data_IF_130139917179
#
_entry.id   IF_130139917179
#
_cell.length_a   1.000
_cell.length_b   1.000
_cell.length_c   1.000
_cell.angle_alpha   90.00
_cell.angle_beta   90.00
_cell.angle_gamma   90.00
#
_symmetry.space_group_name_H-M   'P 1'
#
loop_
_entity.id
_entity.type
_entity.pdbx_description
1 polymer ?
#
# COMPACT_ATOMS: atom_id res chain seq x y z
N UNK A 1 2.94 -17.98 3.19
CA UNK A 1 2.04 -17.22 2.50
C UNK A 1 1.39 -18.01 1.39
N UNK A 2 -0.35 -17.71 1.75
CA UNK A 2 -0.90 -17.88 0.04
C UNK A 2 -1.29 -16.70 -0.71
N UNK A 3 -0.93 -17.34 -2.08
CA UNK A 3 -1.07 -16.05 -3.24
C UNK A 3 -2.74 -16.42 -4.14
N UNK A 4 -3.39 -16.01 -4.10
CA UNK A 4 -4.31 -16.13 -5.27
C UNK A 4 -4.18 -15.90 -6.77
N UNK A 5 -4.10 -16.69 -7.90
CA UNK A 5 -3.84 -16.28 -9.13
C UNK A 5 -4.44 -15.92 -9.83
N UNK A 6 -4.32 -14.42 -10.51
CA UNK A 6 -5.60 -13.73 -11.01
C UNK A 6 -5.51 -14.54 -12.14
N UNK A 7 -5.21 -15.08 -13.19
CA UNK A 7 -5.32 -15.95 -14.52
C UNK A 7 -6.22 -17.36 -13.74
N UNK A 8 -5.79 -17.95 -13.21
CA UNK A 8 -6.29 -19.45 -13.43
C UNK A 8 -7.58 -19.43 -11.98
N UNK A 9 -7.63 -18.12 -11.13
CA UNK A 9 -8.93 -18.07 -10.04
C UNK A 9 -8.17 -19.35 -9.31
N UNK A 10 -7.23 -19.40 -8.87
CA UNK A 10 -6.67 -20.77 -7.71
C UNK A 10 -6.08 -20.54 -6.47
N UNK A 11 -5.49 -20.66 -5.38
CA UNK A 11 -4.51 -20.09 -4.69
C UNK A 11 -3.46 -21.65 -4.77
N UNK A 12 -2.56 -20.67 -4.01
CA UNK A 12 -1.41 -21.65 -3.80
C UNK A 12 -0.46 -20.79 -3.20
N UNK A 13 0.12 -22.00 -2.33
CA UNK A 13 0.98 -21.79 -0.54
C UNK A 13 2.13 -21.80 -1.19
N UNK A 14 2.98 -20.61 -0.87
CA UNK A 14 4.57 -20.42 -0.69
C UNK A 14 5.05 -20.26 0.40
N UNK A 15 5.65 -20.90 0.96
CA UNK A 15 6.85 -21.14 1.89
C UNK A 15 8.34 -20.30 1.75
N UNK A 16 8.65 -20.41 -0.08
CA UNK A 16 10.22 -19.78 -0.13
C UNK A 16 9.90 -19.11 -1.00
N UNK A 17 10.93 -18.30 -1.90
CA UNK A 17 10.76 -18.02 -3.45
C UNK A 17 9.61 -17.18 -3.59
N UNK A 18 8.80 -16.54 -3.40
CA UNK A 18 7.57 -16.06 -2.97
C UNK A 18 7.81 -15.28 -4.26
N UNK A 19 6.76 -14.94 -5.46
CA UNK A 19 6.93 -14.28 -6.82
C UNK A 19 6.12 -13.22 -6.82
N UNK A 20 6.49 -12.17 -7.16
CA UNK A 20 6.00 -10.71 -7.46
C UNK A 20 4.53 -10.87 -7.09
N UNK A 21 4.08 -9.87 -6.26
CA UNK A 21 2.12 -10.44 -5.80
C UNK A 21 1.96 -8.60 -5.96
N UNK A 22 0.59 -8.80 -6.17
CA UNK A 22 0.05 -7.32 -5.65
C UNK A 22 -0.58 -7.39 -4.37
N UNK A 23 -1.40 -6.73 -3.82
CA UNK A 23 -1.74 -6.72 -2.67
C UNK A 23 -2.99 -5.53 -2.48
N UNK A 24 -4.55 -6.72 -2.85
CA UNK A 24 -5.81 -5.87 -2.23
C UNK A 24 -5.70 -5.01 -0.93
N UNK A 25 -5.28 -3.85 -0.59
CA UNK A 25 -5.81 -3.25 0.14
C UNK A 25 -7.59 -2.57 0.26
N UNK A 26 -8.36 -3.13 1.22
CA UNK A 26 -9.08 -2.67 1.27
C UNK A 26 -10.33 -2.41 2.30
N UNK A 27 -11.17 -1.43 2.71
CA UNK A 27 -12.23 -1.42 4.18
C UNK A 27 -12.89 -2.87 4.05
N UNK A 28 -13.23 -3.59 4.99
CA UNK A 28 -13.82 -4.90 5.20
C UNK A 28 -15.57 -4.55 5.40
N UNK A 29 -16.66 -4.49 4.61
CA UNK A 29 -17.91 -4.68 4.75
C UNK A 29 -18.53 -5.45 5.62
N UNK A 30 -19.82 -5.73 5.10
CA UNK A 30 -20.91 -6.46 6.04
C UNK A 30 -20.74 -8.11 5.25
N UNK A 31 -19.92 -8.75 4.23
CA UNK A 31 -19.97 -9.41 3.30
C UNK A 31 -19.33 -9.78 2.73
N UNK A 32 -18.17 -9.56 3.41
CA UNK A 32 -16.30 -10.32 3.10
C UNK A 32 -16.52 -11.34 2.22
N UNK A 33 -15.80 -11.51 1.40
CA UNK A 33 -15.19 -12.89 0.75
C UNK A 33 -13.88 -13.98 2.16
N UNK A 34 -14.60 -14.84 2.40
CA UNK A 34 -13.49 -15.61 2.59
C UNK A 34 -12.27 -16.71 1.86
N UNK A 35 -11.70 -17.41 2.65
CA UNK A 35 -10.99 -18.57 1.76
C UNK A 35 -12.27 -19.60 1.30
N UNK A 36 -13.07 -19.91 2.34
CA UNK A 36 -13.95 -21.19 2.38
C UNK A 36 -14.84 -20.68 1.04
N UNK A 37 -15.06 -19.69 0.85
CA UNK A 37 -16.15 -18.83 -0.37
C UNK A 37 -15.53 -18.89 -1.58
N UNK A 38 -14.07 -18.28 -1.53
CA UNK A 38 -13.35 -18.36 -3.02
C UNK A 38 -13.13 -20.23 -3.36
N UNK A 39 -12.73 -20.82 -2.40
CA UNK A 39 -12.26 -22.52 -2.43
C UNK A 39 -13.63 -22.75 -2.82
N UNK A 40 -14.71 -23.43 -2.12
CA UNK A 40 -16.16 -23.68 -2.74
C UNK A 40 -16.97 -22.65 -4.02
N UNK A 41 -16.09 -21.80 -4.44
CA UNK A 41 -16.99 -21.23 -5.35
C UNK A 41 -18.23 -20.53 -4.78
N UNK A 42 -18.61 -20.07 -3.05
CA UNK A 42 -19.73 -19.90 -2.20
C UNK A 42 -20.21 -18.11 -2.92
N UNK A 43 -21.22 -17.91 -2.11
CA UNK A 43 -21.77 -16.67 -2.00
C UNK A 43 -20.80 -15.87 -3.45
N UNK A 44 -21.11 -16.27 -4.74
CA UNK A 44 -20.37 -15.53 -5.58
C UNK A 44 -21.43 -14.31 -6.13
N UNK A 45 -22.39 -14.05 -5.06
CA UNK A 45 -23.18 -12.89 -5.22
C UNK A 45 -23.02 -11.60 -4.56
N UNK A 46 -22.33 -11.96 -3.32
CA UNK A 46 -22.19 -10.79 -2.21
C UNK A 46 -20.95 -10.05 -2.89
N UNK A 47 -21.17 -8.64 -2.10
CA UNK A 47 -20.37 -7.69 -2.11
C UNK A 47 -18.75 -7.81 -2.02
N UNK A 48 -18.52 -8.50 -0.89
CA UNK A 48 -17.41 -8.97 -0.94
C UNK A 48 -16.13 -9.90 -2.47
N UNK A 49 -17.20 -10.50 -2.79
CA UNK A 49 -16.80 -11.52 -4.27
C UNK A 49 -16.77 -10.30 -4.87
N UNK A 50 -17.51 -9.71 -5.30
CA UNK A 50 -17.88 -8.83 -6.71
C UNK A 50 -16.46 -7.98 -6.49
N UNK A 51 -16.37 -7.39 -5.02
CA UNK A 51 -15.11 -6.51 -4.81
C UNK A 51 -13.95 -7.48 -5.19
N UNK A 52 -13.56 -8.79 -5.06
CA UNK A 52 -12.62 -9.63 -5.49
C UNK A 52 -12.43 -9.79 -6.74
N UNK A 53 -13.71 -9.91 -7.37
CA UNK A 53 -13.07 -9.68 -8.86
C UNK A 53 -13.03 -8.95 -9.55
N UNK A 54 -13.73 -7.22 -9.21
CA UNK A 54 -13.11 -5.73 -9.24
C UNK A 54 -11.36 -5.45 -9.32
N UNK A 55 -11.05 -6.59 -8.38
CA UNK A 55 -9.44 -6.42 -8.26
C UNK A 55 -8.80 -7.20 -9.08
N UNK A 56 -9.42 -8.79 -9.41
CA UNK A 56 -8.91 -9.20 -10.23
C UNK A 56 -8.39 -8.85 -11.96
N UNK A 57 -9.96 -8.21 -12.24
CA UNK A 57 -10.49 -7.44 -13.48
C UNK A 57 -9.43 -6.62 -13.80
N UNK A 58 -8.83 -5.36 -12.75
CA UNK A 58 -7.92 -4.27 -12.60
C UNK A 58 -6.59 -4.90 -12.80
N UNK A 59 -6.44 -5.73 -11.76
CA UNK A 59 -4.67 -6.31 -11.63
C UNK A 59 -4.64 -6.94 -13.55
N UNK A 60 -5.34 -7.80 -14.25
CA UNK A 60 -5.05 -8.35 -15.25
C UNK A 60 -5.01 -7.08 -16.60
N UNK A 61 -6.27 -5.83 -16.12
CA UNK A 61 -5.77 -4.91 -17.55
C UNK A 61 -4.86 -4.10 -16.92
N UNK A 62 -4.35 -4.10 -15.77
CA UNK A 62 -3.65 -2.70 -15.45
C UNK A 62 -1.49 -3.55 -15.56
N UNK A 63 -1.68 -4.80 -15.10
CA UNK A 63 -0.21 -5.17 -14.16
C UNK A 63 -0.52 -6.54 -14.94
N UNK A 64 -0.72 -6.73 -16.13
CA UNK A 64 -0.60 -8.20 -17.09
C UNK A 64 0.91 -9.49 -16.63
N UNK A 65 1.45 -8.76 -15.99
CA UNK A 65 2.83 -9.63 -15.86
C UNK A 65 2.93 -9.81 -13.92
N UNK A 66 1.87 -9.66 -13.36
CA UNK A 66 1.74 -10.23 -11.77
C UNK A 66 0.52 -10.78 -12.00
N UNK A 67 0.82 -11.75 -11.87
CA UNK A 67 -0.23 -13.22 -11.69
C UNK A 67 -0.78 -13.30 -10.41
N UNK A 68 -0.26 -12.82 -8.93
CA UNK A 68 -0.17 -13.13 -7.80
C UNK A 68 -0.83 -11.67 -7.35
N UNK A 69 -1.85 -12.07 -6.61
CA UNK A 69 -2.93 -11.42 -5.79
C UNK A 69 -2.91 -11.57 -4.30
N UNK A 70 -2.85 -11.01 -3.43
CA UNK A 70 -3.33 -10.88 -1.68
C UNK A 70 -3.95 -10.35 -1.41
N UNK A 71 -5.01 -10.96 -0.63
CA UNK A 71 -5.90 -10.50 0.22
C UNK A 71 -6.49 -10.99 1.21
N UNK A 72 -6.29 -10.22 2.45
CA UNK A 72 -6.16 -10.62 3.70
C UNK A 72 -7.16 -11.35 4.21
N UNK A 73 -8.86 -10.98 3.79
CA UNK A 73 -9.75 -11.79 3.95
C UNK A 73 -10.01 -13.09 3.43
N UNK A 74 -9.09 -13.47 2.13
CA UNK A 74 -9.56 -14.82 1.28
C UNK A 74 -8.45 -15.78 1.22
N UNK A 75 -7.23 -14.65 1.37
CA UNK A 75 -5.67 -15.29 1.46
C UNK A 75 -5.20 -15.97 3.02
N UNK A 76 -6.07 -15.66 3.97
CA UNK A 76 -5.93 -15.90 5.15
C UNK A 76 -6.83 -16.97 5.57
N UNK A 77 -6.54 -18.04 6.03
CA UNK A 77 -7.85 -18.94 6.40
C UNK A 77 -8.02 -18.51 8.23
N UNK A 78 -9.04 -18.16 8.63
CA UNK A 78 -9.34 -17.53 9.45
C UNK A 78 -9.28 -18.46 10.66
N UNK A 79 -9.95 -19.47 10.22
CA UNK A 79 -10.85 -20.75 11.03
C UNK A 79 -9.65 -21.44 11.73
N UNK A 80 -8.29 -21.27 10.81
CA UNK A 80 -6.96 -21.72 11.41
C UNK A 80 -6.75 -21.16 12.36
N UNK A 81 -6.59 -20.78 13.61
CA UNK A 81 -5.53 -19.86 14.52
C UNK A 81 -3.80 -20.13 14.20
N UNK A 82 -3.68 -20.82 13.73
CA UNK A 82 -1.73 -21.39 13.87
C UNK A 82 -1.60 -20.11 12.59
N UNK A 83 -2.55 -20.50 11.25
CA UNK A 83 -2.11 -19.63 9.83
C UNK A 83 -2.75 -17.94 10.17
N UNK A 84 -3.48 -17.67 11.06
CA UNK A 84 -3.82 -16.27 11.80
C UNK A 84 -2.99 -16.21 12.34
N UNK A 85 -2.20 -16.26 13.38
CA UNK A 85 -1.03 -15.85 14.02
C UNK A 85 0.22 -15.81 13.49
N UNK A 86 0.29 -16.70 12.45
CA UNK A 86 1.35 -16.42 11.39
C UNK A 86 1.28 -15.53 10.43
N UNK A 87 0.24 -15.02 9.99
CA UNK A 87 -0.48 -13.79 9.02
C UNK A 87 0.10 -12.56 9.97
N UNK A 88 -0.91 -12.33 11.22
CA UNK A 88 -0.70 -11.18 11.82
C UNK A 88 0.95 -11.33 12.08
N UNK A 89 1.76 -11.95 12.20
CA UNK A 89 2.89 -11.76 12.55
C UNK A 89 3.89 -11.28 11.84
N UNK A 90 3.74 -11.69 10.07
CA UNK A 90 3.69 -11.32 8.59
C UNK A 90 3.68 -10.69 8.22
N UNK A 91 2.18 -9.76 8.23
CA UNK A 91 1.27 -9.07 7.77
C UNK A 91 2.14 -7.69 7.01
N UNK A 92 3.03 -7.35 7.79
CA UNK A 92 3.98 -5.97 7.51
C UNK A 92 4.94 -6.12 6.02
N UNK A 93 5.71 -7.25 6.74
CA UNK A 93 6.18 -7.82 5.99
C UNK A 93 6.12 -8.10 4.63
N UNK A 94 4.64 -8.91 4.62
CA UNK A 94 3.70 -9.19 3.14
C UNK A 94 3.57 -7.89 3.05
N UNK A 95 3.05 -6.55 3.14
CA UNK A 95 2.74 -5.06 2.84
C UNK A 95 4.19 -4.63 1.90
N UNK A 96 5.39 -4.75 3.10
CA UNK A 96 6.61 -4.09 2.47
C UNK A 96 7.09 -5.07 1.11
N UNK A 97 7.08 -5.97 1.11
CA UNK A 97 7.57 -6.71 -0.21
C UNK A 97 6.57 -6.85 -1.26
N UNK A 98 5.05 -6.73 -1.56
CA UNK A 98 4.06 -5.96 -2.23
C UNK A 98 4.76 -5.77 -3.40
N UNK A 99 4.73 -5.66 -4.83
CA UNK A 99 5.07 -4.92 -6.05
C UNK A 99 4.56 -3.42 -6.05
N UNK A 100 3.01 -3.65 -5.55
CA UNK A 100 1.81 -2.61 -5.47
C UNK A 100 0.81 -3.13 -4.44
N UNK A 101 -0.04 -2.00 -3.78
CA UNK A 101 -0.67 -2.16 -2.85
C UNK A 101 -1.74 -1.41 -3.16
N UNK A 102 -3.10 -2.10 -4.26
CA UNK A 102 -3.80 -1.51 -4.37
C UNK A 102 -5.08 -0.54 -2.99
N UNK A 103 -4.73 0.37 -2.61
CA UNK A 103 -5.74 0.83 -1.78
C UNK A 103 -7.22 1.03 -2.37
N UNK A 104 -8.32 0.53 -2.38
CA UNK A 104 -9.44 0.54 -2.50
C UNK A 104 -10.60 1.34 -1.99
N UNK A 105 -10.68 2.52 -2.38
CA UNK A 105 -11.32 3.58 -1.24
C UNK A 105 -12.93 3.38 -1.75
N UNK A 106 -13.84 1.93 -1.33
CA UNK A 106 -15.28 2.21 -1.31
C UNK A 106 -16.38 3.11 -1.54
N UNK A 107 -15.69 4.03 -0.64
CA UNK A 107 -16.78 5.08 -0.06
C UNK A 107 -16.24 6.51 -0.81
N UNK A 108 -15.13 6.65 -1.61
CA UNK A 108 -15.10 7.74 -2.23
C UNK A 108 -15.23 7.49 -3.76
N UNK A 109 -16.24 8.80 -4.10
CA UNK A 109 -17.00 9.18 -5.72
C UNK A 109 -15.74 10.04 -6.24
N UNK A 110 -15.05 9.43 -7.39
CA UNK A 110 -13.76 10.40 -7.98
C UNK A 110 -14.06 9.79 -9.51
N UNK A 111 -14.47 10.81 -10.04
CA UNK A 111 -14.60 10.78 -11.83
C UNK A 111 -13.47 11.37 -12.30
N UNK A 112 -11.78 10.53 -13.49
CA UNK A 112 -11.22 10.74 -14.24
C UNK A 112 -11.41 12.45 -14.62
N UNK A 113 -12.83 12.54 -14.77
CA UNK A 113 -13.29 13.37 -16.01
C UNK A 113 -12.94 15.03 -15.29
N UNK A 114 -13.61 15.02 -14.01
CA UNK A 114 -13.28 15.87 -12.49
C UNK A 114 -11.98 16.43 -12.61
N UNK A 115 -10.44 16.07 -12.66
CA UNK A 115 -9.37 16.24 -12.97
C UNK A 115 -9.22 16.82 -14.26
N UNK A 116 -10.27 16.89 -15.12
CA UNK A 116 -9.96 18.17 -16.56
C UNK A 116 -10.62 19.09 -16.91
N UNK A 117 -11.60 19.29 -16.04
CA UNK A 117 -12.42 20.32 -16.06
C UNK A 117 -11.89 22.13 -15.80
N UNK A 118 -10.26 21.71 -16.03
CA UNK A 118 -10.16 23.60 -15.69
C UNK A 118 -9.31 23.15 -17.26
N UNK A 119 -9.55 23.65 -18.29
CA UNK A 119 -9.63 24.06 -19.45
C UNK A 119 -9.48 25.65 -19.48
N UNK A 120 -9.80 26.28 -18.87
CA UNK A 120 -9.55 27.92 -19.09
C UNK A 120 -8.46 28.60 -17.74
N UNK A 121 -7.07 28.06 -17.63
CA UNK A 121 -5.64 28.35 -16.79
C UNK A 121 -4.59 27.76 -17.37
N UNK A 122 -3.35 28.28 -17.85
CA UNK A 122 -1.94 28.17 -18.20
C UNK A 122 -1.69 26.94 -17.42
N UNK A 123 -1.76 25.44 -17.40
CA UNK A 123 -0.77 24.82 -16.77
C UNK A 123 0.71 24.89 -16.31
N UNK A 124 0.75 25.33 -15.34
CA UNK A 124 2.60 24.94 -14.91
C UNK A 124 2.44 23.91 -14.09
N UNK A 125 3.55 22.65 -14.77
CA UNK A 125 3.53 21.85 -14.31
C UNK A 125 4.10 22.07 -12.67
N UNK A 126 2.92 21.09 -11.45
CA UNK A 126 3.67 20.64 -10.67
C UNK A 126 2.18 21.37 -9.28
N UNK A 127 1.26 21.77 -9.87
CA UNK A 127 0.22 22.33 -8.80
C UNK A 127 -1.01 22.02 -9.41
N UNK A 128 -1.16 20.89 -9.44
CA UNK A 128 -3.25 20.57 -9.41
C UNK A 128 -3.18 20.22 -8.05
N UNK A 129 -4.11 21.27 -7.88
CA UNK A 129 -5.05 21.57 -6.71
C UNK A 129 -6.10 20.09 -6.74
N UNK A 130 -5.78 19.37 -5.78
CA UNK A 130 -7.10 18.38 -5.29
C UNK A 130 -8.26 19.31 -5.06
N UNK A 131 -9.12 18.69 -5.47
CA UNK A 131 -10.19 19.92 -5.32
C UNK A 131 -10.86 19.63 -3.93
N UNK A 132 -11.76 20.46 -3.37
CA UNK A 132 -12.39 20.49 -1.75
C UNK A 132 -12.81 19.70 -1.63
N UNK A 133 -14.07 19.19 -2.74
CA UNK A 133 -14.60 17.96 -2.27
C UNK A 133 -13.98 16.22 -1.96
N UNK A 134 -12.99 16.30 -2.79
CA UNK A 134 -12.01 15.36 -2.82
C UNK A 134 -11.52 14.97 -2.00
N UNK A 135 -11.21 16.29 -1.15
CA UNK A 135 -10.28 16.35 0.57
C UNK A 135 -11.71 15.74 1.54
N UNK A 136 -12.82 16.21 1.05
CA UNK A 136 -13.61 15.94 2.09
C UNK A 136 -14.10 14.61 2.21
N UNK A 137 -13.77 14.47 1.20
CA UNK A 137 -14.69 12.37 0.91
C UNK A 137 -13.00 11.77 1.46
N UNK A 138 -12.03 11.74 0.95
CA UNK A 138 -10.70 11.35 1.48
C UNK A 138 -10.95 11.44 3.61
N UNK A 139 -10.93 12.90 3.83
CA UNK A 139 -11.41 12.78 5.52
C UNK A 139 -11.96 11.94 6.00
N UNK A 140 -13.43 11.58 4.90
CA UNK A 140 -14.25 11.16 5.62
C UNK A 140 -14.04 9.65 5.24
N UNK A 141 -13.40 8.61 4.57
CA UNK A 141 -13.12 7.80 4.38
C UNK A 141 -12.90 6.44 5.16
N UNK A 142 -13.29 5.61 5.46
CA UNK A 142 -13.31 4.22 6.35
C UNK A 142 -11.86 3.80 6.16
N UNK A 143 -11.36 4.10 4.85
CA UNK A 143 -10.06 3.37 4.71
C UNK A 143 -9.13 4.01 5.99
N UNK A 144 -8.98 5.46 5.68
CA UNK A 144 -8.13 6.33 6.23
C UNK A 144 -8.19 5.97 7.74
N UNK A 145 -9.43 5.57 8.27
CA UNK A 145 -10.12 5.72 9.65
C UNK A 145 -9.80 4.44 10.33
N UNK A 146 -9.30 3.47 9.52
CA UNK A 146 -9.03 1.47 9.93
C UNK A 146 -7.81 1.64 10.74
N UNK A 147 -7.56 0.70 12.10
CA UNK A 147 -6.43 0.57 12.10
C UNK A 147 -5.29 -0.06 11.67
N UNK A 148 -5.41 -1.42 10.91
CA UNK A 148 -4.97 -2.37 10.42
C UNK A 148 -4.73 -1.48 9.19
N UNK A 149 -4.96 -0.99 8.39
CA UNK A 149 -4.99 0.21 7.03
C UNK A 149 -3.98 0.97 7.38
N UNK A 150 -3.26 1.08 8.20
CA UNK A 150 -1.89 2.19 8.84
C UNK A 150 -0.67 1.19 7.93
N UNK A 151 -0.79 -0.60 8.53
CA UNK A 151 0.44 -1.26 7.50
C UNK A 151 0.56 -1.00 6.21
N UNK A 152 -0.81 -0.95 5.71
CA UNK A 152 -1.27 -1.05 4.07
C UNK A 152 -0.73 0.20 3.70
N UNK A 153 -0.56 1.45 4.45
CA UNK A 153 -0.40 2.76 3.72
C UNK A 153 0.86 2.64 4.20
N UNK A 154 1.73 2.31 5.23
CA UNK A 154 2.97 2.55 5.24
C UNK A 154 4.01 1.77 4.68
N UNK A 155 3.79 0.41 5.42
CA UNK A 155 4.83 -0.75 4.67
C UNK A 155 4.92 -0.67 2.94
N UNK A 156 4.28 -0.40 1.86
CA UNK A 156 4.29 -1.01 0.93
C UNK A 156 5.57 0.38 0.08
N UNK A 157 6.25 -0.13 -0.64
CA UNK A 157 6.95 1.10 -1.43
C UNK A 157 6.17 1.62 -2.39
N UNK A 158 4.85 1.51 -3.25
CA UNK A 158 3.85 1.67 -3.92
C UNK A 158 2.59 1.68 -3.38
N UNK A 159 1.66 2.60 -2.98
CA UNK A 159 0.18 2.55 -3.09
C UNK A 159 -0.24 3.06 -4.13
N UNK A 160 -1.55 2.62 -4.79
CA UNK A 160 -2.20 3.15 -5.36
C UNK A 160 -3.82 3.11 -5.29
N UNK A 161 -3.94 4.35 -4.78
CA UNK A 161 -5.76 4.73 -4.48
C UNK A 161 -6.65 4.70 -5.00
N UNK A 162 -7.62 4.06 -5.09
CA UNK A 162 -8.39 3.71 -5.91
C UNK A 162 -10.04 4.01 -5.35
N UNK A 163 -10.66 4.94 -6.34
CA UNK A 163 -12.10 4.95 -6.27
C UNK A 163 -12.95 3.85 -6.47
N UNK A 164 -14.34 4.15 -5.96
CA UNK A 164 -15.30 3.15 -5.98
C UNK A 164 -15.33 2.48 -7.27
N UNK A 165 -15.29 3.66 -8.37
CA UNK A 165 -15.38 3.51 -9.61
C UNK A 165 -13.84 2.73 -9.97
N UNK A 166 -13.32 2.52 -9.59
CA UNK A 166 -11.62 1.66 -9.81
C UNK A 166 -10.71 3.24 -10.40
N UNK A 167 -11.16 4.43 -10.56
CA UNK A 167 -10.19 5.21 -11.21
C UNK A 167 -9.19 5.83 -10.22
N UNK A 168 -8.38 5.94 -10.71
CA UNK A 168 -6.44 6.25 -9.77
C UNK A 168 -6.57 7.96 -9.22
N UNK A 169 -7.22 7.50 -7.75
CA UNK A 169 -6.97 8.97 -6.75
C UNK A 169 -5.58 9.46 -6.93
N UNK A 170 -4.55 8.70 -6.82
CA UNK A 170 -3.43 9.34 -6.46
C UNK A 170 -2.32 7.98 -5.96
N UNK A 171 -1.24 9.02 -5.54
CA UNK A 171 -0.13 7.32 -5.22
C UNK A 171 0.53 8.12 -3.77
N UNK A 172 1.20 6.84 -3.20
CA UNK A 172 2.64 6.97 -2.43
C UNK A 172 3.53 6.27 -3.10
N UNK A 173 4.82 6.95 -2.92
CA UNK A 173 5.85 5.64 -3.32
C UNK A 173 6.99 6.67 -3.92
N UNK A 174 8.12 6.12 -3.42
CA UNK A 174 9.31 7.16 -4.00
C UNK A 174 9.57 6.83 -5.87
N UNK A 175 9.55 7.70 -6.49
CA UNK A 175 9.85 8.21 -8.16
C UNK A 175 9.04 7.85 -8.66
N UNK A 176 7.35 7.85 -7.96
CA UNK A 176 6.06 6.96 -8.70
C UNK A 176 5.40 8.70 -8.67
N UNK A 177 5.45 9.46 -9.96
CA UNK A 177 4.88 10.38 -10.02
C UNK A 177 5.29 11.67 -8.76
N UNK A 178 5.06 12.85 -9.18
CA UNK A 178 5.31 14.23 -8.14
C UNK A 178 4.11 14.49 -7.55
N UNK A 179 3.26 13.60 -7.20
CA UNK A 179 2.07 13.95 -6.65
C UNK A 179 2.10 14.45 -5.22
N UNK A 180 2.65 15.82 -5.16
CA UNK A 180 3.24 15.86 -3.83
C UNK A 180 1.95 17.03 -3.43
N UNK A 181 0.84 16.98 -4.06
CA UNK A 181 -0.12 17.48 -3.71
C UNK A 181 -0.98 16.19 -2.96
N UNK A 182 -1.08 15.37 -3.44
CA UNK A 182 -2.02 14.16 -2.60
C UNK A 182 -1.02 13.14 -1.61
N UNK A 183 0.20 13.48 -1.91
CA UNK A 183 0.97 13.06 -0.60
C UNK A 183 0.99 13.90 0.54
N UNK A 184 0.89 15.13 0.40
CA UNK A 184 1.12 16.32 1.49
C UNK A 184 -0.73 16.07 1.94
N UNK A 185 -1.46 16.05 1.29
CA UNK A 185 -2.91 15.61 1.95
C UNK A 185 -2.91 14.01 2.62
N UNK A 186 -2.60 13.28 2.26
CA UNK A 186 -2.05 11.99 2.68
C UNK A 186 -1.68 11.88 4.05
N UNK A 187 -0.23 12.91 4.46
CA UNK A 187 -0.04 13.57 5.16
C UNK A 187 -0.52 13.63 6.34
N UNK A 188 -1.26 15.10 6.19
CA UNK A 188 -1.95 15.55 7.02
C UNK A 188 -3.00 15.12 7.48
N UNK A 189 -4.13 13.92 6.51
CA UNK A 189 -4.75 12.75 7.04
C UNK A 189 -4.41 11.62 8.24
N UNK A 190 -3.45 11.67 7.76
CA UNK A 190 -2.97 10.41 8.57
C UNK A 190 -1.67 10.56 9.75
N UNK A 191 -0.69 11.44 9.66
CA UNK A 191 0.28 12.23 10.32
C UNK A 191 1.50 11.18 10.21
N UNK A 192 1.51 10.92 8.84
CA UNK A 192 2.27 10.06 8.74
C UNK A 192 3.03 10.70 8.28
N UNK A 193 4.75 11.24 8.29
CA UNK A 193 5.55 12.07 7.91
C UNK A 193 5.54 12.12 6.24
N UNK A 194 5.73 13.20 5.47
CA UNK A 194 5.42 13.30 3.96
C UNK A 194 6.73 12.53 3.23
N UNK A 195 7.92 12.21 3.98
CA UNK A 195 9.08 11.41 3.83
C UNK A 195 8.89 10.30 4.04
N UNK A 196 8.14 9.39 5.08
CA UNK A 196 7.89 7.88 5.00
C UNK A 196 6.55 7.62 3.98
N UNK A 197 5.56 9.03 3.77
CA UNK A 197 5.06 8.46 2.85
C UNK A 197 5.73 8.23 1.15
N UNK A 198 6.59 9.36 1.07
CA UNK A 198 7.46 9.37 -0.50
C UNK A 198 8.52 8.30 -0.29
N UNK A 199 9.00 7.72 0.57
CA UNK A 199 9.98 6.63 1.13
C UNK A 199 9.65 6.04 2.07
N UNK A 200 9.00 4.51 2.11
CA UNK A 200 8.90 3.48 2.79
C UNK A 200 10.08 2.85 3.72
N UNK A 201 11.11 3.11 3.33
CA UNK A 201 12.69 3.02 3.96
C UNK A 201 12.85 4.05 5.20
N UNK A 202 12.23 5.51 5.55
CA UNK A 202 12.37 5.90 6.64
C UNK A 202 11.34 5.76 7.65
N UNK A 203 10.88 4.78 7.63
CA UNK A 203 10.11 4.36 8.77
C UNK A 203 10.38 3.98 9.62
N UNK A 204 12.13 3.09 9.57
CA UNK A 204 12.83 2.76 10.25
C UNK A 204 13.61 3.80 10.74
N UNK A 205 13.55 4.92 10.66
CA UNK A 205 14.06 5.95 11.41
C UNK A 205 13.15 7.12 12.61
N UNK A 206 11.42 6.77 12.42
CA UNK A 206 10.71 7.09 13.12
C UNK A 206 10.38 6.13 14.35
N UNK A 207 10.62 6.94 15.86
CA UNK A 207 10.67 6.28 16.82
C UNK A 207 9.13 5.83 17.23
N UNK A 208 9.09 4.69 18.14
CA UNK A 208 7.88 3.77 18.31
C UNK A 208 6.58 4.36 19.15
N UNK A 209 7.06 5.54 19.56
CA UNK A 209 5.94 6.55 20.24
C UNK A 209 5.51 6.88 19.13
N UNK A 210 6.08 7.67 18.12
CA UNK A 210 5.52 8.38 16.94
C UNK A 210 4.84 7.64 16.33
N UNK A 211 5.03 6.01 15.81
CA UNK A 211 4.58 5.12 15.47
C UNK A 211 3.12 4.49 15.84
N UNK A 212 2.91 4.88 17.21
CA UNK A 212 1.74 4.40 18.18
C UNK A 212 1.00 5.62 18.01
N UNK A 213 1.34 7.20 17.37
CA UNK A 213 0.86 8.16 17.13
C UNK A 213 -0.27 8.19 16.09
N UNK A 214 0.77 7.68 14.84
CA UNK A 214 -0.21 7.36 13.93
C UNK A 214 -1.24 6.49 13.76
N UNK A 215 -1.76 5.98 14.86
CA UNK A 215 -2.63 5.00 15.13
C UNK A 215 -4.23 5.18 15.41
N UNK A 216 -3.61 6.72 16.18
CA UNK A 216 -4.61 7.48 17.49
C UNK A 216 -5.82 7.54 16.45
N UNK A 217 -7.20 7.69 16.91
CA UNK A 217 -8.47 7.72 16.26
C UNK A 217 -8.95 7.51 15.31
N UNK A 218 -7.81 5.57 14.90
CA UNK A 218 -8.19 4.90 14.33
C UNK A 218 -9.09 4.04 14.65
N UNK A 219 -10.36 3.28 14.18
CA UNK A 219 -10.92 2.50 14.52
C UNK A 219 -10.72 0.75 14.14
N UNK A 220 -11.30 0.13 15.18
CA UNK A 220 -10.98 -1.40 15.22
C UNK A 220 -11.99 -2.25 15.37
N UNK A 221 -12.37 -3.39 14.43
CA UNK A 221 -13.48 -4.42 15.16
C UNK A 221 -13.33 -4.84 16.29
N UNK A 222 -12.29 -5.60 17.18
CA UNK A 222 -11.84 -5.63 18.17
C UNK A 222 -11.02 -5.05 18.94
N UNK A 223 -11.31 -4.89 20.57
CA UNK A 223 -10.82 -4.19 21.08
C UNK A 223 -9.14 -4.29 21.27
N UNK A 224 -8.84 -5.31 21.01
CA UNK A 224 -6.85 -5.45 21.13
C UNK A 224 -6.16 -5.14 19.98
N UNK A 225 -7.12 -5.05 18.26
CA UNK A 225 -6.78 -5.24 17.11
C UNK A 225 -6.24 -3.23 17.10
N UNK A 226 -6.82 -2.75 17.95
CA UNK A 226 -5.81 -1.30 18.48
C UNK A 226 -4.38 -1.44 18.53
N UNK A 227 -4.04 -2.40 18.86
CA UNK A 227 -2.49 -2.92 19.26
C UNK A 227 -1.96 -3.97 18.41
N UNK A 228 -2.77 -5.07 18.11
CA UNK A 228 -2.15 -5.91 17.42
C UNK A 228 -1.66 -5.30 15.71
N UNK A 229 -2.32 -3.96 15.41
CA UNK A 229 -2.29 -3.51 13.49
C UNK A 229 -0.84 -2.90 14.07
N UNK A 230 -0.16 -2.67 15.21
CA UNK A 230 1.21 -1.97 15.14
C UNK A 230 1.70 -3.01 15.19
N UNK A 231 1.78 -4.56 15.61
CA UNK A 231 3.05 -5.17 16.35
C UNK A 231 4.21 -5.16 15.22
N UNK A 232 3.81 -5.59 13.88
CA UNK A 232 4.72 -5.71 12.01
C UNK A 232 4.89 -4.55 12.13
N UNK A 233 4.22 -3.11 12.37
CA UNK A 233 5.08 -1.81 12.07
C UNK A 233 6.29 -1.45 13.03
N UNK A 234 5.92 -1.63 14.61
CA UNK A 234 6.72 -1.69 15.25
C UNK A 234 7.76 -2.86 15.68
N UNK A 235 7.96 -3.68 14.79
CA UNK A 235 8.52 -5.21 14.93
C UNK A 235 9.01 -5.95 16.09
N UNK A 236 7.92 -5.68 17.00
CA UNK A 236 7.27 -6.68 18.18
C UNK A 236 6.66 -7.80 17.90
N UNK A 237 7.91 -8.94 18.22
CA UNK A 237 7.28 -10.75 17.94
C UNK A 237 6.62 -11.32 18.74
N UNK A 238 5.21 -10.35 19.62
CA UNK A 238 4.41 -10.88 20.24
C UNK A 238 3.01 -11.15 19.68
N UNK A 239 2.66 -12.33 19.96
CA UNK A 239 1.72 -13.34 19.21
C UNK A 239 -0.01 -12.38 20.03
N UNK A 240 -0.83 -12.28 19.02
CA UNK A 240 -2.06 -11.66 18.82
C UNK A 240 -3.26 -12.84 20.06
N UNK A 241 -3.12 -12.69 20.87
CA UNK A 241 -4.59 -13.13 22.18
C UNK A 241 -5.69 -12.39 22.13
N UNK A 242 -6.52 -13.01 21.03
CA UNK A 242 -7.98 -12.37 21.58
C UNK A 242 -8.62 -13.12 22.18
N UNK A 243 -8.83 -11.67 23.41
CA UNK A 243 -10.12 -11.88 24.34
C UNK A 243 -9.27 -11.78 25.83
N UNK A 244 -8.30 -11.10 25.43
CA UNK A 244 -7.13 -10.39 26.64
C UNK A 244 -7.71 -9.44 26.83
N UNK A 245 -8.39 -8.32 26.09
CA UNK A 245 -8.82 -6.80 26.03
C UNK A 245 -7.73 -6.08 26.18
N UNK A 246 -7.99 -4.80 25.61
CA UNK A 246 -7.71 -4.10 24.95
C UNK A 246 -6.43 -3.25 26.29
N UNK A 247 -6.61 -3.35 26.88
CA UNK A 247 -5.50 -2.62 28.53
C UNK A 247 -4.59 -3.67 28.31
N UNK A 248 -4.63 -5.04 28.34
CA UNK A 248 -3.79 -6.14 28.25
C UNK A 248 -2.49 -6.17 26.86
N UNK A 249 -3.76 -5.92 26.04
CA UNK A 249 -3.21 -5.91 24.47
C UNK A 249 -1.69 -4.69 24.57
N UNK A 250 -2.17 -3.66 24.89
CA UNK A 250 -1.28 -2.08 24.87
C UNK A 250 0.04 -2.49 26.30
N UNK A 251 -0.51 -3.23 27.24
CA UNK A 251 0.69 -3.59 28.39
C UNK A 251 1.64 -4.09 27.66
N UNK A 252 1.44 -5.43 26.53
CA UNK A 252 2.50 -6.38 26.37
C UNK A 252 3.23 -5.80 25.11
N UNK A 253 2.35 -5.20 24.25
CA UNK A 253 3.70 -4.30 23.71
C UNK A 253 3.94 -3.39 23.92
N UNK A 254 3.86 -2.17 25.34
CA UNK A 254 4.71 -1.45 25.80
C UNK A 254 5.66 -2.26 26.10
N UNK A 255 5.25 -3.04 27.24
CA UNK A 255 6.44 -3.81 27.54
C UNK A 255 7.14 -4.61 26.79
N UNK A 256 6.99 -5.18 25.58
CA UNK A 256 7.77 -5.72 24.47
C UNK A 256 8.87 -4.56 24.07
N UNK A 257 8.16 -3.76 23.69
CA UNK A 257 9.28 -2.36 22.84
C UNK A 257 10.33 -1.73 23.97
N UNK A 258 10.04 -1.85 25.15
CA UNK A 258 11.26 -1.69 26.56
C UNK A 258 12.13 -2.98 26.41
N UNK A 259 11.92 -4.20 26.23
CA UNK A 259 12.41 -5.21 26.21
C UNK A 259 13.31 -5.68 24.97
N UNK A 260 12.88 -5.29 24.09
CA UNK A 260 13.85 -4.90 22.89
C UNK A 260 14.30 -3.37 22.52
N UNK A 261 14.32 -2.55 23.09
CA UNK A 261 15.18 -1.43 23.38
C UNK A 261 14.18 -0.59 22.31
N UNK A 262 13.25 -0.50 21.53
CA UNK A 262 12.57 0.21 20.89
C UNK A 262 12.20 1.45 21.51
N UNK A 263 11.88 1.54 22.93
CA UNK A 263 11.80 2.93 23.60
C UNK A 263 12.40 2.38 24.99
N UNK A 264 12.79 3.69 25.70
CA UNK A 264 13.76 3.78 26.90
C UNK A 264 12.95 3.21 28.01
N UNK A 265 13.89 2.53 29.25
CA UNK A 265 13.73 1.89 30.36
C UNK A 265 12.56 2.40 31.33
N UNK A 266 11.47 2.13 31.53
CA UNK A 266 10.72 2.72 32.58
C UNK A 266 9.37 3.33 31.59
N UNK A 267 9.58 3.48 30.64
CA UNK A 267 8.69 4.35 29.11
C UNK A 267 7.86 3.11 29.42
N UNK A 268 7.33 2.13 29.47
CA UNK A 268 6.48 1.39 29.46
C UNK A 268 5.40 1.42 30.00
N UNK A 269 5.71 1.96 31.17
CA UNK A 269 4.88 2.21 32.61
C UNK A 269 4.21 3.28 32.77
N UNK A 270 5.03 4.59 32.43
CA UNK A 270 4.75 6.11 31.85
C UNK A 270 3.73 5.92 30.74
N UNK A 271 4.04 5.26 29.62
CA UNK A 271 3.10 5.18 28.77
C UNK A 271 1.80 4.54 28.99
N UNK A 272 1.91 3.17 29.63
CA UNK A 272 0.08 2.50 29.95
C UNK A 272 -0.55 3.45 30.43
N UNK A 273 0.02 4.71 32.23
CA UNK A 273 -1.03 5.50 32.90
C UNK A 273 -1.34 6.26 32.35
N UNK A 274 -0.24 7.08 31.05
CA UNK A 274 -0.74 7.86 30.37
C UNK A 274 -2.17 7.75 29.18
N UNK A 275 -2.03 6.79 28.83
CA UNK A 275 -3.25 5.44 27.50
C UNK A 275 -4.42 5.06 28.48
N UNK A 276 -4.16 4.97 30.35
CA UNK A 276 -5.31 4.54 31.26
C UNK A 276 -6.02 5.69 31.65
N UNK A 277 -5.63 6.65 31.72
CA UNK A 277 -6.41 7.90 32.58
C UNK A 277 -7.12 9.33 31.82
N UNK A 278 -6.75 9.17 30.29
CA UNK A 278 -7.22 9.64 29.82
C UNK A 278 -6.96 9.05 27.79
N UNK A 279 -7.64 8.76 27.06
CA UNK A 279 -7.33 8.25 25.73
C UNK A 279 -6.72 9.64 25.22
N UNK A 280 -5.44 9.49 24.92
CA UNK A 280 -4.50 10.63 24.15
C UNK A 280 -5.57 10.86 22.44
N UNK A 281 -5.38 11.94 22.97
CA UNK A 281 -6.25 12.93 21.57
C UNK A 281 -4.69 13.55 21.02
N UNK A 282 -5.07 13.53 19.46
CA UNK A 282 -3.87 14.34 18.88
C UNK A 282 -3.15 15.48 19.00
N UNK A 283 -3.78 16.23 20.03
CA UNK A 283 -3.42 17.56 20.41
C UNK A 283 -2.58 17.83 21.47
N UNK A 284 -2.76 16.07 22.37
CA UNK A 284 -1.46 16.15 23.96
C UNK A 284 -0.17 15.73 23.52
N UNK A 285 0.57 15.98 21.88
CA UNK A 285 2.25 15.64 22.47
C UNK A 285 2.63 16.96 21.17
N UNK A 286 3.47 16.93 21.95
CA UNK A 286 4.00 18.75 21.11
C UNK A 286 4.84 18.43 19.81
N UNK A 287 4.26 19.50 18.64
CA UNK A 287 4.44 19.15 17.11
C UNK A 287 6.36 19.34 17.24
N UNK A 288 7.16 18.28 17.35
CA UNK A 288 8.39 17.86 17.06
C UNK A 288 8.08 17.73 15.32
N UNK A 289 8.97 18.71 14.21
CA UNK A 289 9.19 18.52 13.16
C UNK A 289 8.43 18.87 11.70
N UNK A 290 8.52 20.41 12.10
CA UNK A 290 8.65 21.00 10.49
C UNK A 290 9.80 21.02 10.26
N UNK A 291 10.81 20.71 9.74
CA UNK A 291 12.12 21.40 9.04
C UNK A 291 11.53 21.13 7.62
N UNK A 292 11.12 22.44 7.09
CA UNK A 292 10.76 23.16 5.24
C UNK A 292 12.34 23.22 4.97
N UNK A 293 13.05 22.14 4.43
CA UNK A 293 14.17 22.18 3.50
C UNK A 293 14.67 20.56 2.81
N UNK A 294 14.08 20.61 2.18
CA UNK A 294 14.73 19.48 0.88
C UNK A 294 13.67 19.23 -0.40
N UNK A 295 13.35 20.45 -1.56
CA UNK A 295 13.22 20.39 -2.87
C UNK A 295 14.67 20.77 -3.41
N UNK A 296 15.46 19.45 -4.01
CA UNK A 296 16.52 19.87 -5.52
C UNK A 296 16.19 19.06 -6.62
N UNK A 297 15.82 19.85 -7.24
CA UNK A 297 15.11 19.64 -8.90
C UNK A 297 16.22 19.03 -9.81
N UNK A 298 17.20 18.90 -9.35
CA UNK A 298 18.19 18.94 -10.17
C UNK A 298 18.25 17.61 -11.21
N UNK A 299 17.89 16.51 -10.30
CA UNK A 299 17.89 14.62 -10.81
C UNK A 299 16.79 14.71 -11.59
N UNK A 300 15.70 15.13 -12.43
CA UNK A 300 14.71 15.11 -12.90
C UNK A 300 14.51 14.57 -14.19
N UNK A 301 15.06 16.09 -14.67
CA UNK A 301 15.46 16.35 -16.12
C UNK A 301 16.17 14.99 -16.98
N UNK A 302 17.09 14.13 -16.36
CA UNK A 302 18.02 13.60 -16.88
C UNK A 302 17.03 11.80 -17.05
N UNK A 303 16.15 11.76 -16.44
CA UNK A 303 15.52 10.49 -16.44
C UNK A 303 14.27 10.52 -17.72
N UNK A 304 13.90 12.08 -17.34
CA UNK A 304 12.85 12.15 -18.61
C UNK A 304 13.59 12.31 -19.88
N UNK A 305 14.27 12.68 -20.06
CA UNK A 305 14.96 12.44 -21.57
C UNK A 305 15.44 11.33 -22.15
N UNK A 306 15.98 10.31 -21.44
CA UNK A 306 16.17 8.81 -21.67
C UNK A 306 14.97 7.84 -21.54
N UNK A 307 13.77 8.41 -21.46
CA UNK A 307 12.60 7.36 -22.27
C UNK A 307 11.89 7.93 -23.60
N UNK A 308 12.28 9.26 -23.91
CA UNK A 308 11.22 9.89 -24.85
C UNK A 308 12.20 9.21 -26.22
N UNK A 309 13.51 9.19 -25.92
CA UNK A 309 14.54 8.98 -27.15
C UNK A 309 14.47 7.77 -27.52
N UNK A 310 13.59 6.38 -26.81
CA UNK A 310 13.52 5.14 -27.32
C UNK A 310 12.22 4.84 -28.02
N UNK A 311 11.42 5.91 -28.42
CA UNK A 311 10.43 4.94 -28.79
C UNK A 311 9.89 5.44 -30.37
N UNK A 312 10.90 6.05 -31.05
CA UNK A 312 11.00 6.07 -32.85
C UNK A 312 11.53 5.07 -33.12
N UNK A 313 10.46 3.65 -33.08
CA UNK A 313 10.49 2.72 -34.09
C UNK A 313 9.55 1.97 -34.95
N UNK A 314 9.34 1.69 -35.82
CA UNK A 314 8.39 1.60 -36.41
C UNK A 314 7.82 -0.19 -36.28
N UNK A 315 6.31 0.05 -35.86
CA UNK A 315 6.00 -1.81 -35.66
C UNK A 315 4.81 -1.80 -36.12
N UNK A 316 4.35 -3.29 -36.81
CA UNK A 316 3.36 -3.02 -37.47
C UNK A 316 1.90 -3.48 -37.23
N UNK A 317 0.96 -2.61 -38.27
CA UNK A 317 -0.20 -2.12 -37.65
C UNK A 317 -1.41 -2.42 -37.21
N UNK A 318 -1.21 -3.55 -36.62
CA UNK A 318 -2.62 -4.17 -35.83
C UNK A 318 -2.56 -4.36 -34.12
N UNK A 319 -1.71 -4.21 -33.68
CA UNK A 319 -2.36 -3.83 -31.97
C UNK A 319 -2.20 -2.46 -31.52
N UNK A 320 -3.33 -2.49 -30.47
CA UNK A 320 -3.57 -1.11 -30.19
C UNK A 320 -1.91 -0.61 -28.98
N UNK A 321 -1.56 0.24 -29.44
CA UNK A 321 -0.44 0.70 -28.34
C UNK A 321 -0.64 0.96 -27.27
N UNK A 322 0.43 0.27 -25.99
CA UNK A 322 -0.22 0.70 -24.48
C UNK A 322 0.14 2.39 -25.03
N UNK A 323 -0.66 2.74 -23.58
CA UNK A 323 -0.23 3.93 -23.47
C UNK A 323 0.57 4.80 -23.06
N UNK A 324 1.30 5.37 -22.88
CA UNK A 324 2.24 6.19 -22.56
C UNK A 324 2.72 6.40 -21.35
N UNK A 325 1.58 6.43 -20.33
CA UNK A 325 1.44 5.94 -19.26
C UNK A 325 1.26 4.51 -18.72
N UNK A 326 0.98 3.72 -19.69
CA UNK A 326 0.93 2.19 -19.34
C UNK A 326 2.71 1.59 -19.60
N UNK A 327 3.06 2.50 -20.18
CA UNK A 327 4.85 1.95 -20.85
C UNK A 327 5.31 2.59 -19.51
N UNK A 328 5.17 3.77 -18.89
CA UNK A 328 5.53 4.38 -17.73
C UNK A 328 5.38 3.24 -16.45
N UNK A 329 4.00 2.77 -15.94
CA UNK A 329 3.77 2.23 -15.23
C UNK A 329 4.72 1.12 -15.21
N UNK A 330 4.69 0.39 -16.41
CA UNK A 330 5.42 -1.01 -16.20
C UNK A 330 6.47 -0.46 -15.81
N UNK A 331 7.59 0.62 -17.00
CA UNK A 331 9.07 0.99 -16.49
C UNK A 331 9.43 0.74 -14.95
N UNK A 332 8.49 1.60 -14.45
CA UNK A 332 9.05 2.09 -13.06
C UNK A 332 8.38 0.85 -12.40
N UNK A 333 7.60 0.03 -12.62
CA UNK A 333 7.27 -1.59 -11.72
C UNK A 333 8.76 -2.54 -12.10
N UNK A 334 8.96 -2.33 -13.13
CA UNK A 334 10.19 -3.44 -13.56
C UNK A 334 11.39 -2.49 -12.18
N UNK A 335 11.51 -1.57 -12.84
CA UNK A 335 12.94 -0.63 -12.02
C UNK A 335 12.63 -0.77 -10.48
N UNK A 336 11.21 -0.94 -9.70
CA UNK A 336 10.72 -1.21 -8.51
C UNK A 336 11.17 -2.62 -7.97
N UNK A 337 11.58 -3.59 -8.93
CA UNK A 337 11.35 -4.61 -8.90
C UNK A 337 12.82 -5.24 -8.71
N UNK A 338 13.64 -4.10 -8.91
CA UNK A 338 15.18 -4.26 -8.98
C UNK A 338 16.14 -4.78 -9.78
N UNK A 339 15.37 -4.57 -11.07
CA UNK A 339 15.78 -5.44 -12.64
C UNK A 339 16.88 -3.61 -12.94
N UNK A 340 17.68 -3.67 -13.59
CA UNK A 340 18.50 -3.06 -14.27
C UNK A 340 17.27 -2.04 -14.83
N UNK A 341 17.90 -0.40 -15.56
CA UNK A 341 17.40 0.34 -16.45
C UNK A 341 17.41 -0.78 -17.59
N UNK A 342 18.56 -1.10 -18.21
CA UNK A 342 18.86 -1.93 -19.71
C UNK A 342 17.73 -2.97 -19.49
N UNK A 343 17.16 -3.88 -18.78
CA UNK A 343 16.29 -4.97 -18.61
C UNK A 343 14.83 -4.10 -18.76
N UNK A 344 14.74 -3.43 -18.00
CA UNK A 344 13.41 -2.89 -17.83
C UNK A 344 13.13 -2.29 -19.36
N UNK A 345 13.88 -1.71 -19.99
CA UNK A 345 13.73 -0.93 -21.59
C UNK A 345 13.77 -2.23 -22.88
N UNK A 346 14.74 -3.32 -22.73
CA UNK A 346 14.68 -4.64 -23.09
C UNK A 346 13.28 -5.30 -22.79
N UNK A 347 12.73 -5.27 -21.52
CA UNK A 347 11.43 -6.46 -21.47
C UNK A 347 10.26 -5.20 -21.64
N UNK A 348 10.08 -3.93 -21.44
CA UNK A 348 8.98 -2.98 -22.14
C UNK A 348 9.37 -2.69 -23.90
N UNK A 349 10.67 -3.12 -24.58
CA UNK A 349 10.22 -3.49 -26.15
C UNK A 349 9.80 -4.58 -26.51
N UNK A 350 10.07 -5.69 -25.89
CA UNK A 350 9.05 -6.46 -25.37
C UNK A 350 7.99 -6.99 -25.37
N UNK A 351 7.26 -6.05 -24.23
CA UNK A 351 5.82 -5.55 -24.14
C UNK A 351 5.24 -5.32 -25.05
N UNK A 352 5.98 -4.19 -26.10
CA UNK A 352 5.19 -3.25 -26.77
C UNK A 352 5.07 -3.66 -28.50
N UNK A 353 6.18 -4.98 -28.38
CA UNK A 353 6.23 -6.07 -30.21
C UNK A 353 4.89 -6.99 -29.58
N UNK A 354 5.18 -7.55 -28.43
CA UNK A 354 4.06 -8.67 -28.42
C UNK A 354 2.91 -8.72 -27.34
N UNK A 355 3.10 -7.51 -26.63
CA UNK A 355 1.90 -7.58 -25.72
C UNK A 355 1.96 -8.06 -24.42
N UNK A 356 3.36 -9.16 -24.83
CA UNK A 356 3.99 -9.65 -23.63
C UNK A 356 5.45 -9.31 -23.15
N UNK A 357 5.55 -9.32 -21.59
CA UNK A 357 7.18 -9.08 -20.90
C UNK A 357 7.93 -10.75 -20.73
N UNK A 358 8.30 -10.83 -21.11
CA UNK A 358 9.66 -12.31 -21.34
C UNK A 358 10.32 -11.33 -19.64
N UNK A 359 10.42 -12.55 -18.82
CA UNK A 359 11.58 -12.49 -17.60
C UNK A 359 12.79 -12.52 -18.73
N UNK A 360 13.94 -11.42 -18.80
CA UNK A 360 15.10 -12.05 -18.71
C UNK A 360 15.66 -12.58 -17.57
N UNK A 361 16.12 -14.07 -18.11
CA UNK A 361 16.61 -14.81 -16.97
C UNK A 361 17.88 -14.32 -16.66
N UNK A 362 17.63 -13.30 -15.38
CA UNK A 362 18.92 -13.03 -14.40
C UNK A 362 19.80 -13.59 -15.10
N UNK A 363 20.95 -13.90 -15.59
CA UNK A 363 22.29 -14.20 -15.97
C UNK A 363 22.84 -13.98 -14.50
N UNK A 364 23.28 -15.38 -13.81
CA UNK A 364 24.32 -14.74 -12.65
C UNK A 364 25.15 -14.41 -13.57
N UNK A 365 25.43 -13.38 -12.69
CA UNK A 365 26.86 -12.68 -13.34
C UNK A 365 27.95 -14.12 -12.08
N UNK A 366 28.26 -15.19 -12.74
CA UNK A 366 29.26 -15.40 -12.24
C UNK A 366 30.85 -14.62 -12.13
N UNK A 367 31.23 -14.11 -10.90
CA UNK A 367 32.24 -13.36 -10.90
C UNK A 367 32.95 -13.05 -9.23
#
# INVERSE_FOLDING_TARGET
MRLYNVVTCTFQQFHSAIPPYIIASHRWGSEEVTYQDVEGHLNTYKSGYVKLRGFLDYVRQTYPFIHWLWIDTCCIDKTNSVELSEAINSMFRWYRNAAVCLAYLSDVDFSAEDGTAAESGTRTEGNAYMSDDLKRQLQHSQWFQRGWTLQELVAPRLVVFLSQQWNVIGFKGRGFYNDTSFVAQVAALTRVPAEVLHDSREVGRVSAEQKIRWALGRGTTREEDRWYCLFGLLDAPIGANYGEGSKRARRRLLTELEAVGSIATGRAAVLTREFDEREPEFNDFPDGLRDDAVTSSGYQTALFDDAQSHTEEELPENKPRPSPETVRRLYALIIAQGYSRTDAVEMLREYVATGRIARLRQTQVAG
#
